data_IF_295871971845
#
_entry.id   IF_295871971845
#
_cell.length_a   1.000
_cell.length_b   1.000
_cell.length_c   1.000
_cell.angle_alpha   90.00
_cell.angle_beta   90.00
_cell.angle_gamma   90.00
#
_symmetry.space_group_name_H-M   'P 1'
#
loop_
_entity.id
_entity.type
_entity.pdbx_description
1 polymer ?
#
# COMPACT_ATOMS: atom_id res chain seq x y z
N UNK A 1 22.71 3.77 6.09
CA UNK A 1 21.60 2.60 7.03
C UNK A 1 20.98 1.34 5.71
N UNK A 2 20.91 0.17 6.30
CA UNK A 2 20.57 -0.66 5.04
C UNK A 2 19.21 -0.71 4.65
N UNK A 3 18.68 -0.35 3.54
CA UNK A 3 16.93 -0.52 3.68
C UNK A 3 16.39 -1.69 3.50
N UNK A 4 15.15 -1.82 4.45
CA UNK A 4 14.72 -3.32 4.64
C UNK A 4 13.63 -3.46 3.56
N UNK A 5 13.44 -4.80 3.47
CA UNK A 5 12.20 -5.22 2.52
C UNK A 5 11.03 -5.55 3.22
N UNK A 6 9.54 -5.03 2.94
CA UNK A 6 8.59 -5.38 3.59
C UNK A 6 7.26 -5.46 2.91
N UNK A 7 6.49 -6.63 3.61
CA UNK A 7 5.28 -6.95 2.71
C UNK A 7 3.98 -5.93 3.17
N UNK A 8 2.92 -5.83 2.17
CA UNK A 8 1.72 -5.37 2.76
C UNK A 8 0.59 -5.65 1.93
N UNK A 9 0.07 -5.94 2.26
CA UNK A 9 -2.01 -6.21 2.27
C UNK A 9 -2.35 -5.05 2.17
N UNK A 10 -3.60 -5.25 1.15
CA UNK A 10 -4.40 -3.36 1.69
C UNK A 10 -5.64 -3.99 0.68
N UNK A 11 -6.54 -2.93 1.38
CA UNK A 11 -7.84 -2.96 -0.02
C UNK A 11 -8.07 -1.96 -0.31
N UNK A 12 -8.46 -2.10 -1.39
CA UNK A 12 -8.95 -0.84 -2.26
C UNK A 12 -10.61 -0.74 -2.33
N UNK A 13 -11.73 0.12 -1.53
CA UNK A 13 -12.77 0.47 -1.78
C UNK A 13 -12.83 1.69 -2.67
N UNK A 14 -13.69 1.24 -3.88
CA UNK A 14 -14.01 1.43 -4.72
C UNK A 14 -15.51 1.90 -4.69
N UNK A 15 -15.91 3.17 -4.90
CA UNK A 15 -17.31 3.19 -4.92
C UNK A 15 -17.98 2.16 -6.34
N UNK A 16 -19.15 1.80 -5.68
CA UNK A 16 -19.98 0.84 -6.67
C UNK A 16 -18.77 -0.48 -7.57
N UNK A 17 -17.89 -0.57 -6.64
CA UNK A 17 -17.17 -1.74 -7.16
C UNK A 17 -16.91 -2.33 -6.23
N UNK A 18 -17.13 -3.96 -6.27
CA UNK A 18 -16.18 -5.04 -5.48
C UNK A 18 -15.00 -4.53 -4.79
N UNK A 19 -15.02 -4.68 -3.34
CA UNK A 19 -13.47 -4.27 -2.98
C UNK A 19 -12.25 -5.46 -3.30
N UNK A 20 -11.25 -4.97 -3.81
CA UNK A 20 -9.95 -5.18 -4.52
C UNK A 20 -9.33 -5.64 -2.86
N UNK A 21 -8.83 -7.05 -3.03
CA UNK A 21 -8.10 -7.30 -1.67
C UNK A 21 -6.84 -7.06 -3.05
N UNK A 22 -5.23 -6.66 -2.33
CA UNK A 22 -3.98 -6.23 -3.64
C UNK A 22 -2.90 -6.45 -2.05
N UNK A 23 -1.66 -7.06 -2.50
CA UNK A 23 -0.66 -7.30 -1.98
C UNK A 23 0.41 -6.82 -2.57
N UNK A 24 1.80 -6.42 -2.29
CA UNK A 24 2.89 -6.16 -2.23
C UNK A 24 4.30 -5.72 -1.51
N UNK A 25 5.12 -5.44 -2.26
CA UNK A 25 6.31 -5.32 -1.54
C UNK A 25 6.86 -3.85 -1.73
N UNK A 26 7.48 -3.36 -0.72
CA UNK A 26 8.10 -2.14 -0.89
C UNK A 26 9.49 -2.43 0.09
N UNK A 27 10.26 -1.31 -0.13
CA UNK A 27 11.49 -1.05 0.59
C UNK A 27 11.56 0.19 1.53
N UNK A 28 12.20 0.34 2.34
CA UNK A 28 12.63 1.44 2.99
C UNK A 28 13.13 0.85 4.68
N UNK A 29 13.51 1.99 5.06
CA UNK A 29 14.39 2.14 6.28
C UNK A 29 13.32 2.51 7.43
N UNK A 30 12.16 2.72 7.66
CA UNK A 30 11.72 2.91 8.58
C UNK A 30 9.86 2.64 7.87
N UNK A 31 9.15 1.89 8.32
CA UNK A 31 7.90 1.07 7.89
C UNK A 31 7.35 2.09 7.47
N UNK A 32 6.84 3.20 8.41
CA UNK A 32 5.70 3.95 8.29
C UNK A 32 5.67 4.88 6.76
N UNK A 33 6.65 5.50 6.98
CA UNK A 33 7.38 6.50 5.68
C UNK A 33 7.11 5.45 4.66
N UNK A 34 8.34 4.57 4.27
CA UNK A 34 8.04 4.23 3.26
C UNK A 34 6.45 3.36 2.45
N UNK A 35 5.95 3.12 4.10
CA UNK A 35 4.60 2.78 3.17
C UNK A 35 3.70 3.59 2.97
N UNK A 36 3.44 4.80 3.67
CA UNK A 36 3.28 6.51 2.36
C UNK A 36 3.30 6.17 1.78
N UNK A 37 4.78 6.06 1.61
CA UNK A 37 5.02 6.65 -0.30
C UNK A 37 4.94 5.38 -0.97
N UNK A 38 4.58 4.00 -0.50
CA UNK A 38 4.05 3.26 -1.43
C UNK A 38 2.55 3.49 -1.83
N UNK A 39 1.91 3.47 -0.76
CA UNK A 39 0.06 3.58 -0.86
C UNK A 39 0.01 5.12 -1.87
N UNK A 40 0.86 5.93 -1.82
CA UNK A 40 0.69 7.28 -2.95
C UNK A 40 0.65 6.97 -4.16
N UNK A 41 1.99 6.31 -4.28
CA UNK A 41 2.08 5.94 -6.05
C UNK A 41 0.99 4.76 -6.18
N UNK A 42 0.77 3.63 -5.12
CA UNK A 42 -0.32 3.29 -5.98
C UNK A 42 -1.75 3.85 -6.21
N UNK A 43 -2.00 4.85 -5.30
CA UNK A 43 -3.37 5.69 -5.99
C UNK A 43 -2.65 6.30 -7.32
N UNK A 44 -2.00 6.74 -7.29
CA UNK A 44 -1.25 7.47 -8.77
C UNK A 44 -1.26 6.94 -10.04
N UNK A 45 -0.93 5.17 -9.47
CA UNK A 45 -0.91 4.14 -10.59
C UNK A 45 -1.86 3.81 -11.53
N UNK A 46 -3.12 3.80 -10.21
CA UNK A 46 -4.39 3.66 -10.51
C UNK A 46 -5.84 4.38 -11.15
N UNK A 47 -4.72 5.88 -10.68
CA UNK A 47 -5.53 6.73 -10.70
C UNK A 47 -7.01 6.63 -9.87
N UNK A 48 -6.72 6.74 -8.41
CA UNK A 48 -7.50 6.59 -7.21
C UNK A 48 -7.81 7.81 -6.48
N UNK A 49 -8.32 8.46 -7.32
CA UNK A 49 -8.70 10.17 -7.05
C UNK A 49 -9.45 10.33 -5.59
N UNK A 50 -10.34 9.34 -5.49
CA UNK A 50 -11.12 9.55 -3.98
C UNK A 50 -11.40 8.04 -3.22
N UNK A 51 -10.67 6.79 -4.06
CA UNK A 51 -11.04 5.48 -3.23
C UNK A 51 -10.03 5.04 -2.29
N UNK A 52 -10.70 4.76 -1.27
CA UNK A 52 -9.98 4.73 0.48
C UNK A 52 -9.31 3.22 0.46
N UNK A 53 -7.99 3.67 0.47
CA UNK A 53 -7.29 2.39 1.01
C UNK A 53 -6.80 1.72 2.43
N UNK A 54 -7.37 0.68 2.32
CA UNK A 54 -6.98 0.01 4.03
C UNK A 54 -5.85 -0.82 4.07
N UNK A 55 -5.00 -0.71 5.15
CA UNK A 55 -4.05 -1.30 5.24
C UNK A 55 -4.44 -2.93 5.89
N UNK A 56 -4.70 -3.70 5.92
CA UNK A 56 -4.91 -4.86 6.51
C UNK A 56 -3.36 -5.51 6.98
N UNK A 57 -2.06 -5.13 6.64
CA UNK A 57 -1.31 -6.07 7.64
C UNK A 57 0.16 -5.30 6.62
N UNK A 58 1.05 -5.17 7.29
CA UNK A 58 2.16 -5.21 7.09
C UNK A 58 3.44 -5.87 8.03
N UNK A 59 4.47 -6.35 6.97
CA UNK A 59 5.59 -7.81 7.99
C UNK A 59 6.57 -7.15 7.44
N UNK A 60 7.87 -7.37 8.21
CA UNK A 60 9.10 -7.29 7.61
C UNK A 60 9.57 -8.38 6.82
N UNK A 61 10.31 -8.46 5.90
CA UNK A 61 11.11 -9.83 5.09
C UNK A 61 12.06 -10.12 5.23
#
# INVERSE_FOLDING_TARGET
MQKKKWFVSYVIKQEQKEHQTSHGFFEGEEVEEALEHYIFSIKELMNLKSSEITVLSVSLV
#
